data_IF_623556673090
#
_entry.id   IF_623556673090
#
_cell.length_a   1.000
_cell.length_b   1.000
_cell.length_c   1.000
_cell.angle_alpha   90.00
_cell.angle_beta   90.00
_cell.angle_gamma   90.00
#
_symmetry.space_group_name_H-M   'P 1'
#
loop_
_entity.id
_entity.type
_entity.pdbx_description
1 polymer ?
#
# COMPACT_ATOMS: atom_id res chain seq x y z
N UNK A 1 -11.86 -7.00 -16.41
CA UNK A 1 -13.40 -6.40 -15.41
C UNK A 1 -13.49 -4.90 -15.69
N UNK A 2 -12.71 -4.39 -16.17
CA UNK A 2 -12.94 -3.26 -16.72
C UNK A 2 -13.76 -1.93 -16.82
N UNK A 3 -14.44 -2.48 -17.84
CA UNK A 3 -14.73 -1.90 -18.94
C UNK A 3 -16.68 -1.61 -18.87
N UNK A 4 -17.32 -2.69 -18.24
CA UNK A 4 -18.98 -2.05 -18.13
C UNK A 4 -19.13 -1.28 -17.45
N UNK A 5 -18.34 -1.02 -15.84
CA UNK A 5 -19.06 0.37 -15.49
C UNK A 5 -18.62 1.78 -16.24
N UNK A 6 -17.70 1.81 -16.57
CA UNK A 6 -17.50 3.50 -17.31
C UNK A 6 -18.49 3.96 -18.34
N UNK A 7 -18.78 3.12 -19.36
CA UNK A 7 -20.17 3.68 -19.98
C UNK A 7 -21.13 3.83 -18.95
N UNK A 8 -21.48 2.93 -18.38
CA UNK A 8 -22.43 3.46 -17.44
C UNK A 8 -22.41 4.47 -16.69
N UNK A 9 -21.59 5.20 -16.06
CA UNK A 9 -21.14 5.82 -15.23
C UNK A 9 -21.33 7.36 -15.86
N UNK A 10 -20.57 7.45 -17.20
CA UNK A 10 -21.33 8.58 -17.89
C UNK A 10 -22.94 9.29 -18.74
N UNK A 11 -23.79 7.95 -18.55
CA UNK A 11 -24.91 7.43 -18.76
C UNK A 11 -25.74 7.67 -17.34
N UNK A 12 -25.30 7.79 -16.41
CA UNK A 12 -26.21 8.04 -14.99
C UNK A 12 -25.91 9.35 -14.50
N UNK A 13 -27.20 10.27 -14.11
CA UNK A 13 -27.66 11.21 -13.80
C UNK A 13 -27.44 11.15 -12.10
N UNK A 14 -26.01 12.17 -11.51
CA UNK A 14 -25.94 12.43 -10.25
C UNK A 14 -26.47 13.54 -9.55
N UNK A 15 -26.84 12.91 -8.12
CA UNK A 15 -27.61 13.88 -7.38
C UNK A 15 -26.52 15.14 -7.25
N UNK A 16 -25.36 15.14 -6.88
CA UNK A 16 -23.88 15.63 -7.06
C UNK A 16 -22.88 15.65 -7.90
N UNK A 17 -22.13 16.78 -8.64
CA UNK A 17 -21.27 16.72 -9.40
C UNK A 17 -19.74 15.22 -8.38
N UNK A 18 -19.96 15.59 -7.15
CA UNK A 18 -18.96 14.66 -6.03
C UNK A 18 -18.97 13.33 -6.51
N UNK A 19 -20.27 13.00 -6.92
CA UNK A 19 -20.27 11.17 -6.99
C UNK A 19 -20.08 10.50 -8.90
N UNK A 20 -19.26 11.57 -9.58
CA UNK A 20 -19.24 11.64 -11.19
C UNK A 20 -18.74 10.12 -11.38
N UNK A 21 -17.69 9.60 -10.56
CA UNK A 21 -16.62 8.98 -11.03
C UNK A 21 -16.71 7.64 -9.99
N UNK A 22 -17.86 7.69 -9.32
CA UNK A 22 -18.54 6.48 -8.46
C UNK A 22 -18.63 5.21 -9.35
N UNK A 23 -18.14 3.95 -8.34
CA UNK A 23 -17.90 2.97 -9.73
C UNK A 23 -19.78 2.18 -9.07
N UNK A 24 -20.37 2.82 -8.13
CA UNK A 24 -21.63 2.19 -7.62
C UNK A 24 -23.02 2.48 -8.35
N UNK A 25 -22.94 2.28 -9.38
CA UNK A 25 -24.12 2.11 -10.29
C UNK A 25 -24.69 0.81 -10.78
N UNK A 26 -25.86 0.72 -11.11
CA UNK A 26 -26.65 -0.08 -11.41
C UNK A 26 -27.65 0.28 -12.24
N UNK A 27 -27.73 -0.79 -13.67
CA UNK A 27 -28.48 -1.08 -14.32
C UNK A 27 -29.42 -2.36 -15.10
N UNK A 28 -30.19 -2.24 -14.23
CA UNK A 28 -31.07 -3.70 -13.81
C UNK A 28 -31.74 -3.96 -15.25
N UNK A 29 -32.14 -2.99 -16.37
CA UNK A 29 -33.03 -3.42 -17.59
C UNK A 29 -32.01 -2.47 -18.80
N UNK A 30 -31.50 -2.93 -19.31
CA UNK A 30 -31.05 -2.49 -21.00
C UNK A 30 -31.47 -1.15 -21.06
N UNK A 31 -32.98 -1.57 -21.03
CA UNK A 31 -34.16 0.14 -21.46
C UNK A 31 -33.93 1.12 -20.45
N UNK A 32 -33.70 1.11 -19.65
CA UNK A 32 -33.40 2.30 -18.60
C UNK A 32 -32.05 2.89 -18.25
N UNK A 33 -31.43 4.07 -17.99
CA UNK A 33 -30.98 4.50 -17.78
C UNK A 33 -30.13 4.36 -16.63
N UNK A 34 -28.73 4.04 -16.23
CA UNK A 34 -28.02 3.14 -14.76
C UNK A 34 -28.71 4.24 -13.89
N UNK A 35 -28.87 3.57 -12.39
CA UNK A 35 -29.31 4.60 -11.54
C UNK A 35 -27.96 4.11 -10.60
N UNK A 36 -27.50 5.18 -9.83
CA UNK A 36 -26.44 5.26 -8.67
C UNK A 36 -27.56 4.23 -7.54
N UNK A 37 -26.45 3.72 -6.85
CA UNK A 37 -26.64 2.76 -5.76
C UNK A 37 -26.87 3.66 -4.94
N UNK A 38 -27.82 3.94 -3.94
CA UNK A 38 -28.30 4.66 -2.79
C UNK A 38 -29.21 3.60 -1.44
N UNK A 39 -28.73 4.13 -0.39
CA UNK A 39 -29.41 3.79 0.58
C UNK A 39 -29.26 2.06 0.82
N UNK A 40 -27.96 2.06 0.96
CA UNK A 40 -26.63 0.99 1.93
C UNK A 40 -27.38 0.14 2.82
N UNK A 41 -27.12 1.21 3.90
CA UNK A 41 -28.08 0.49 5.25
C UNK A 41 -29.20 -0.53 4.82
N UNK A 42 -30.17 -0.13 4.32
CA UNK A 42 -31.36 -1.00 4.10
C UNK A 42 -31.04 -1.92 2.76
N UNK A 43 -29.98 -1.75 2.14
CA UNK A 43 -29.85 -3.02 1.14
C UNK A 43 -28.55 -3.99 2.28
N UNK A 44 -27.62 -3.82 2.66
CA UNK A 44 -27.00 -4.80 3.63
C UNK A 44 -27.77 -5.40 4.79
N UNK A 45 -29.37 -4.76 5.15
CA UNK A 45 -30.23 -5.49 5.65
C UNK A 45 -30.52 -6.56 5.20
N UNK A 46 -31.21 -6.10 4.13
CA UNK A 46 -31.95 -7.17 3.17
C UNK A 46 -30.84 -8.19 2.90
N UNK A 47 -29.54 -8.10 2.96
CA UNK A 47 -28.07 -8.86 2.94
C UNK A 47 -28.65 -9.98 3.66
N UNK A 48 -28.23 -9.07 4.75
CA UNK A 48 -28.73 -9.89 5.91
C UNK A 48 -29.85 -10.99 6.38
N UNK A 49 -30.58 -10.86 5.58
CA UNK A 49 -31.76 -11.62 6.08
C UNK A 49 -31.56 -12.11 5.37
N UNK A 50 -31.31 -12.50 3.34
CA UNK A 50 -31.39 -13.07 2.46
C UNK A 50 -30.74 -14.30 2.75
N UNK A 51 -29.54 -14.24 3.90
CA UNK A 51 -28.41 -15.12 3.95
C UNK A 51 -28.60 -15.30 5.28
N UNK A 52 -29.90 -14.79 6.11
CA UNK A 52 -29.98 -15.70 7.35
C UNK A 52 -28.78 -15.73 8.12
N UNK A 53 -28.53 -14.37 8.48
CA UNK A 53 -27.31 -14.14 9.67
C UNK A 53 -28.24 -13.35 10.80
N UNK A 54 -28.04 -14.72 11.19
CA UNK A 54 -29.14 -14.36 12.13
C UNK A 54 -28.14 -14.41 13.85
N UNK A 55 -28.29 -13.09 14.44
CA UNK A 55 -27.46 -12.63 15.97
C UNK A 55 -27.49 -13.79 16.39
N UNK A 56 -26.95 -15.14 17.17
CA UNK A 56 -26.41 -15.92 18.12
C UNK A 56 -25.87 -15.00 19.39
N UNK A 57 -26.37 -15.56 20.47
CA UNK A 57 -26.08 -15.35 21.75
C UNK A 57 -24.36 -15.04 22.11
N UNK A 58 -23.46 -15.79 21.35
CA UNK A 58 -22.32 -15.96 21.30
C UNK A 58 -21.64 -14.77 20.57
N UNK A 59 -22.46 -14.21 19.74
CA UNK A 59 -22.30 -12.74 19.00
C UNK A 59 -22.91 -11.56 19.28
N UNK A 60 -23.68 -11.88 20.33
CA UNK A 60 -24.36 -10.66 20.87
C UNK A 60 -23.05 -10.41 22.10
N UNK A 61 -22.97 -11.48 22.83
CA UNK A 61 -21.53 -11.04 23.57
C UNK A 61 -20.52 -10.63 22.90
N UNK A 62 -19.89 -11.25 22.45
CA UNK A 62 -18.41 -10.65 21.41
C UNK A 62 -18.48 -9.32 21.18
N UNK A 63 -19.72 -9.13 20.72
CA UNK A 63 -20.20 -7.27 19.95
C UNK A 63 -19.67 -6.67 20.77
N UNK A 64 -20.60 -7.04 22.69
CA UNK A 64 -20.15 -5.92 23.49
C UNK A 64 -19.41 -5.83 24.20
N UNK A 65 -18.26 -7.09 24.05
CA UNK A 65 -17.28 -7.22 24.52
C UNK A 65 -16.29 -6.42 23.74
N UNK A 66 -16.60 -6.47 22.26
CA UNK A 66 -15.45 -5.56 21.94
C UNK A 66 -15.74 -4.24 21.41
N UNK A 67 -16.94 -3.50 21.80
CA UNK A 67 -17.58 -2.41 22.10
C UNK A 67 -17.73 -1.87 23.06
N UNK A 68 -17.20 -1.70 24.26
CA UNK A 68 -16.96 -1.26 25.73
C UNK A 68 -17.08 0.01 25.93
N UNK A 69 -16.96 0.86 24.89
CA UNK A 69 -17.64 2.55 25.09
C UNK A 69 -18.99 2.55 24.62
N UNK A 70 -19.94 1.95 23.95
CA UNK A 70 -20.91 2.26 23.53
C UNK A 70 -22.26 0.77 23.69
N UNK A 71 -22.22 0.12 25.14
CA UNK A 71 -22.76 -1.14 25.12
C UNK A 71 -24.18 -0.15 25.03
N UNK A 72 -25.00 0.86 25.16
CA UNK A 72 -26.37 1.20 25.10
C UNK A 72 -26.93 1.17 23.74
N UNK A 73 -25.69 1.40 22.60
CA UNK A 73 -25.86 1.06 21.36
C UNK A 73 -25.91 -0.22 20.64
N UNK A 74 -25.18 -1.45 21.12
CA UNK A 74 -25.10 -2.73 20.94
C UNK A 74 -26.27 -3.08 21.35
N UNK A 75 -27.00 -3.21 22.43
CA UNK A 75 -28.26 -3.37 23.14
C UNK A 75 -29.15 -3.09 21.95
N UNK A 76 -29.31 -1.81 21.94
CA UNK A 76 -29.82 -1.39 20.47
C UNK A 76 -30.64 -2.04 19.35
N UNK A 77 -29.10 -2.12 18.53
CA UNK A 77 -28.91 -2.17 17.34
C UNK A 77 -28.68 -3.77 16.90
N UNK A 78 -28.42 -4.72 18.02
CA UNK A 78 -27.99 -5.83 17.81
C UNK A 78 -29.15 -6.72 18.86
N UNK A 79 -29.95 -7.70 18.61
CA UNK A 79 -30.65 -8.28 18.83
C UNK A 79 -30.85 -9.96 18.40
N UNK A 80 -30.50 -10.81 19.59
CA UNK A 80 -30.11 -12.03 19.72
C UNK A 80 -31.98 -13.03 18.71
N UNK A 81 -31.45 -13.27 17.88
CA UNK A 81 -32.69 -14.26 16.95
C UNK A 81 -32.78 -13.31 15.56
N UNK A 82 -32.71 -12.25 15.49
CA UNK A 82 -32.97 -11.30 14.56
C UNK A 82 -31.94 -11.27 13.65
N UNK A 83 -31.78 -11.20 12.36
CA UNK A 83 -30.68 -10.63 11.17
C UNK A 83 -29.63 -9.49 11.90
N UNK A 84 -28.73 -9.52 11.47
CA UNK A 84 -27.38 -8.67 11.88
C UNK A 84 -27.60 -7.35 11.58
N UNK A 85 -27.90 -6.63 12.31
CA UNK A 85 -27.93 -4.93 11.57
C UNK A 85 -26.74 -4.23 11.12
N UNK A 86 -26.54 -4.59 9.90
CA UNK A 86 -25.23 -3.89 9.18
C UNK A 86 -25.65 -2.56 8.41
N UNK A 87 -24.11 -2.07 8.37
CA UNK A 87 -24.25 -0.50 8.57
C UNK A 87 -22.87 -0.17 7.46
N UNK A 88 -22.55 0.20 6.77
CA UNK A 88 -21.10 0.56 6.04
C UNK A 88 -20.14 0.90 7.32
N UNK A 89 -20.42 1.88 8.30
CA UNK A 89 -19.40 1.73 9.06
C UNK A 89 -18.75 1.00 10.13
N UNK A 90 -19.93 0.22 10.04
CA UNK A 90 -19.12 -1.07 10.54
C UNK A 90 -17.61 -2.12 9.79
N UNK A 91 -17.85 -2.23 8.49
CA UNK A 91 -16.53 -1.86 7.39
C UNK A 91 -15.56 -1.75 7.81
N UNK A 92 -15.33 0.08 8.01
CA UNK A 92 -13.87 0.95 8.41
C UNK A 92 -13.82 0.37 10.25
N UNK A 93 -14.56 0.40 10.91
CA UNK A 93 -14.23 -0.50 12.10
C UNK A 93 -14.23 -1.70 12.69
N UNK A 94 -14.57 -2.50 11.84
CA UNK A 94 -13.79 -4.11 11.83
C UNK A 94 -12.43 -3.87 11.33
N UNK A 95 -12.20 -3.26 10.36
CA UNK A 95 -10.90 -3.27 9.77
C UNK A 95 -9.98 -2.56 10.85
N UNK A 96 -10.16 -1.66 11.48
CA UNK A 96 -9.69 -0.99 12.30
C UNK A 96 -9.25 -1.86 13.62
N UNK A 97 -10.56 -2.30 14.19
CA UNK A 97 -10.40 -3.30 15.13
C UNK A 97 -9.40 -4.21 14.87
N UNK A 98 -9.34 -4.93 13.87
CA UNK A 98 -9.12 -6.47 13.87
C UNK A 98 -6.97 -6.27 13.05
N UNK A 99 -7.11 -4.81 12.76
CA UNK A 99 -5.64 -4.32 12.57
C UNK A 99 -4.90 -4.12 13.86
N UNK A 100 -5.63 -3.65 14.79
CA UNK A 100 -5.13 -3.34 16.25
C UNK A 100 -4.49 -4.60 17.02
N UNK A 101 -5.95 -5.54 16.41
CA UNK A 101 -5.94 -6.81 17.64
C UNK A 101 -5.01 -8.12 17.39
N UNK A 102 -4.46 -7.99 16.50
CA UNK A 102 -3.89 -8.74 15.69
C UNK A 102 -2.86 -8.27 15.45
N UNK A 103 -2.26 -7.05 15.88
CA UNK A 103 -1.09 -6.30 15.79
C UNK A 103 -0.49 -6.07 14.58
N UNK A 104 -1.44 -5.81 13.27
CA UNK A 104 -0.58 -5.62 12.32
C UNK A 104 -0.94 -4.15 11.24
N UNK A 105 -1.02 -2.94 12.52
CA UNK A 105 -0.74 -1.63 12.07
C UNK A 105 -0.49 -0.86 13.17
N UNK A 106 -0.12 0.18 13.00
CA UNK A 106 0.06 1.47 14.35
C UNK A 106 -1.53 2.10 14.41
N UNK A 107 -1.54 2.65 14.94
CA UNK A 107 -2.82 4.07 14.90
C UNK A 107 -2.72 4.91 13.88
N UNK A 108 -1.05 5.31 13.74
CA UNK A 108 -0.51 6.25 12.95
C UNK A 108 -1.07 5.93 11.42
N UNK A 109 -0.13 4.80 11.09
CA UNK A 109 -1.09 3.83 9.73
C UNK A 109 -2.30 3.94 9.34
N UNK A 110 -3.03 3.43 10.51
CA UNK A 110 -4.86 3.63 10.20
C UNK A 110 -5.00 4.97 10.17
N UNK A 111 -4.57 6.03 11.31
CA UNK A 111 -4.92 7.50 10.81
C UNK A 111 -5.02 8.04 9.44
N UNK A 112 -3.26 7.49 8.40
CA UNK A 112 -3.37 7.44 7.21
C UNK A 112 -4.20 7.21 6.51
N UNK A 113 -4.37 5.92 6.21
CA UNK A 113 -5.37 4.74 5.40
C UNK A 113 -6.31 5.52 5.66
N UNK A 114 -7.31 5.89 6.75
CA UNK A 114 -8.51 6.28 7.02
C UNK A 114 -9.04 7.75 6.57
N UNK A 115 -7.65 8.52 6.39
CA UNK A 115 -7.42 10.08 5.92
C UNK A 115 -7.95 10.66 7.22
N UNK A 116 -7.79 10.17 8.26
CA UNK A 116 -8.51 11.09 9.56
C UNK A 116 -7.42 12.09 9.96
N UNK A 117 -8.59 13.58 10.40
CA UNK A 117 -7.52 14.43 10.66
C UNK A 117 -6.83 14.56 12.02
N UNK A 118 -7.53 14.21 13.23
CA UNK A 118 -6.61 13.46 14.57
C UNK A 118 -7.08 12.21 14.89
N UNK A 119 -5.81 11.69 15.51
CA UNK A 119 -5.53 10.10 15.89
C UNK A 119 -6.82 9.55 16.76
N UNK A 120 -7.46 10.83 17.53
CA UNK A 120 -8.51 10.39 18.27
C UNK A 120 -9.96 9.62 17.72
N UNK A 121 -9.96 10.33 16.41
CA UNK A 121 -11.05 9.71 15.55
C UNK A 121 -10.48 7.81 15.85
N UNK A 122 -9.42 8.24 14.97
CA UNK A 122 -8.71 6.42 14.95
C UNK A 122 -8.96 5.49 15.90
N UNK A 123 -8.19 6.41 17.56
CA UNK A 123 -8.82 5.29 18.74
C UNK A 123 -10.14 5.31 18.67
N UNK A 124 -10.77 6.05 18.09
CA UNK A 124 -12.55 5.41 18.76
C UNK A 124 -12.71 4.55 17.49
N UNK A 125 -12.51 4.05 16.16
CA UNK A 125 -12.90 3.04 15.75
C UNK A 125 -11.87 1.66 15.83
N UNK A 126 -10.88 1.94 16.45
CA UNK A 126 -9.97 0.95 17.48
C UNK A 126 -10.37 0.31 19.00
N UNK A 127 -11.35 1.25 19.26
CA UNK A 127 -12.27 0.55 20.77
C UNK A 127 -12.18 -0.38 20.47
N UNK A 128 -12.16 -0.97 21.80
CA UNK A 128 -12.45 -2.60 22.18
C UNK A 128 -11.41 -3.41 21.94
N UNK A 129 -10.30 -3.11 20.37
CA UNK A 129 -9.10 -3.65 19.72
C UNK A 129 -8.10 -3.65 21.13
N UNK A 130 -7.62 -2.92 21.87
CA UNK A 130 -6.34 -2.64 22.48
C UNK A 130 -6.28 -4.02 23.73
N UNK A 131 -8.03 -3.94 23.96
CA UNK A 131 -8.18 -5.13 25.35
C UNK A 131 -8.45 -5.76 24.99
N UNK A 132 -8.96 -6.37 23.44
CA UNK A 132 -9.24 -7.63 22.89
C UNK A 132 -7.65 -8.26 22.70
N UNK A 133 -6.48 -7.55 22.14
CA UNK A 133 -5.09 -8.10 22.13
C UNK A 133 -4.19 -7.98 23.25
N UNK A 134 -5.12 -7.32 24.36
CA UNK A 134 -4.29 -7.66 25.61
C UNK A 134 -5.33 -9.17 26.55
N UNK A 135 -6.62 -9.04 26.16
CA UNK A 135 -6.86 -10.52 26.72
C UNK A 135 -6.57 -11.64 25.97
N UNK A 136 -6.31 -11.65 24.35
CA UNK A 136 -5.79 -12.59 23.54
C UNK A 136 -3.99 -12.49 23.61
N UNK A 137 -3.76 -12.70 24.06
CA UNK A 137 -2.26 -12.36 24.60
C UNK A 137 -1.28 -12.60 23.33
N UNK A 138 -1.26 -13.76 22.67
CA UNK A 138 -0.65 -13.90 21.54
C UNK A 138 -1.81 -13.82 20.30
N UNK A 139 -1.18 -12.94 19.39
CA UNK A 139 -1.77 -13.06 17.26
C UNK A 139 -1.49 -14.24 17.37
N UNK A 140 -3.37 -14.56 16.73
CA UNK A 140 -3.71 -15.97 16.08
C UNK A 140 -2.37 -16.52 15.53
N UNK A 141 -2.05 -17.87 15.92
CA UNK A 141 -0.48 -18.23 15.59
C UNK A 141 -1.03 -18.50 13.74
N UNK A 142 -1.74 -18.76 13.34
CA UNK A 142 -2.92 -19.28 11.98
C UNK A 142 -2.70 -18.11 11.04
N UNK A 143 -2.82 -17.08 11.91
CA UNK A 143 -3.07 -15.75 11.29
C UNK A 143 -1.60 -15.42 10.80
N UNK A 144 -0.67 -15.43 11.95
CA UNK A 144 0.77 -15.32 11.77
C UNK A 144 1.58 -16.01 10.76
N UNK A 145 1.60 -17.27 11.00
CA UNK A 145 2.21 -18.34 10.06
C UNK A 145 1.38 -18.42 8.21
N UNK A 146 -0.19 -17.94 8.36
CA UNK A 146 -0.19 -17.67 6.68
C UNK A 146 0.39 -16.42 6.23
N UNK A 147 0.89 -15.09 7.25
CA UNK A 147 1.38 -14.10 6.74
C UNK A 147 3.05 -14.60 6.58
N UNK A 148 3.62 -14.86 6.84
CA UNK A 148 4.87 -15.10 7.06
C UNK A 148 4.98 -15.98 6.04
N UNK A 149 3.74 -16.96 5.55
CA UNK A 149 4.26 -17.68 4.13
C UNK A 149 3.66 -16.79 2.83
N UNK A 150 2.74 -16.26 3.04
CA UNK A 150 2.41 -14.80 2.38
C UNK A 150 3.64 -14.12 2.13
N UNK A 151 4.10 -13.45 3.27
CA UNK A 151 5.84 -12.79 3.01
C UNK A 151 6.85 -13.67 2.28
N UNK A 152 6.94 -14.89 2.81
CA UNK A 152 7.79 -15.98 2.02
C UNK A 152 7.79 -16.01 0.56
N UNK A 153 6.68 -16.44 0.25
CA UNK A 153 5.80 -16.61 -1.33
C UNK A 153 6.04 -15.35 -2.36
N UNK A 154 5.96 -14.20 -1.82
CA UNK A 154 5.55 -13.01 -2.43
C UNK A 154 6.72 -12.47 -2.84
N UNK A 155 8.02 -12.44 -1.44
CA UNK A 155 8.86 -12.00 -2.00
C UNK A 155 9.89 -13.64 -2.42
N UNK A 156 9.83 -13.99 -2.83
CA UNK A 156 10.65 -15.40 -3.61
C UNK A 156 9.76 -14.82 -4.95
N UNK A 157 8.77 -15.17 -5.09
CA UNK A 157 8.14 -14.76 -6.27
C UNK A 157 8.74 -13.36 -7.27
N UNK A 158 9.07 -12.30 -6.38
CA UNK A 158 9.53 -11.33 -6.71
C UNK A 158 11.31 -11.52 -7.00
N UNK A 159 11.86 -11.93 -6.15
CA UNK A 159 13.04 -12.54 -6.45
C UNK A 159 13.79 -13.40 -7.84
N UNK A 160 12.53 -14.26 -7.60
CA UNK A 160 12.72 -14.84 -8.90
C UNK A 160 12.47 -14.24 -10.30
N UNK A 161 11.44 -13.12 -10.05
CA UNK A 161 11.12 -12.90 -11.19
C UNK A 161 12.46 -11.45 -11.89
N UNK A 162 13.37 -11.59 -10.72
CA UNK A 162 14.24 -10.52 -10.69
C UNK A 162 15.26 -10.92 -11.53
N UNK A 163 15.31 -12.31 -11.30
CA UNK A 163 16.35 -12.84 -12.20
C UNK A 163 15.86 -13.72 -13.33
N UNK A 164 14.83 -14.43 -13.49
CA UNK A 164 14.18 -15.44 -14.80
C UNK A 164 13.19 -14.33 -15.62
N UNK A 165 12.88 -12.77 -15.43
CA UNK A 165 12.49 -12.26 -16.60
C UNK A 165 13.79 -11.55 -17.45
N UNK A 166 13.17 -10.80 -18.18
CA UNK A 166 13.94 -10.22 -19.21
C UNK A 166 13.94 -8.76 -18.81
N UNK A 167 12.91 -8.45 -17.60
CA UNK A 167 12.53 -7.53 -17.17
C UNK A 167 13.97 -6.26 -16.97
N UNK A 168 13.69 -5.18 -17.68
CA UNK A 168 15.07 -4.14 -17.40
C UNK A 168 15.26 -4.08 -15.58
N UNK A 169 16.51 -4.14 -15.02
CA UNK A 169 16.81 -3.90 -13.59
C UNK A 169 18.04 -2.87 -13.64
N UNK A 170 17.79 -1.96 -12.92
CA UNK A 170 18.45 -0.27 -12.63
C UNK A 170 18.94 -0.54 -11.20
N UNK A 171 19.60 0.31 -10.66
CA UNK A 171 20.25 0.03 -9.31
C UNK A 171 21.45 -0.91 -9.44
N UNK A 172 22.50 -0.38 -8.11
CA UNK A 172 23.90 -1.20 -8.10
C UNK A 172 23.69 -2.74 -8.27
N UNK A 173 22.40 -3.15 -7.80
CA UNK A 173 22.57 -4.70 -7.50
C UNK A 173 21.76 -5.14 -9.03
N UNK A 174 20.71 -4.79 -9.05
CA UNK A 174 19.70 -4.62 -11.04
C UNK A 174 20.97 -4.71 -11.69
N UNK A 175 21.86 -3.73 -11.75
CA UNK A 175 22.63 -3.78 -12.75
C UNK A 175 23.95 -4.99 -12.63
N UNK A 176 23.88 -5.57 -11.59
CA UNK A 176 24.70 -6.80 -11.27
C UNK A 176 23.99 -8.13 -11.87
N UNK A 177 22.50 -7.87 -11.36
CA UNK A 177 21.89 -9.04 -12.05
C UNK A 177 21.80 -9.10 -13.71
N UNK A 178 21.34 -7.56 -14.15
CA UNK A 178 21.49 -7.63 -15.42
C UNK A 178 22.43 -8.51 -16.26
N UNK A 179 24.12 -8.19 -15.52
CA UNK A 179 24.79 -8.71 -15.91
C UNK A 179 25.38 -10.57 -15.49
N UNK A 180 24.85 -10.92 -14.44
CA UNK A 180 24.76 -12.67 -14.40
C UNK A 180 23.35 -13.10 -14.62
N UNK A 181 22.67 -12.72 -15.17
CA UNK A 181 21.17 -13.84 -15.54
C UNK A 181 21.91 -14.47 -17.16
N UNK A 182 22.71 -14.32 -17.57
CA UNK A 182 24.06 -15.81 -18.51
C UNK A 182 24.55 -16.61 -17.74
N UNK A 183 24.61 -16.28 -16.42
CA UNK A 183 24.91 -17.43 -15.56
C UNK A 183 24.72 -16.86 -14.17
N UNK A 184 23.18 -17.73 -14.05
CA UNK A 184 22.72 -17.33 -12.78
C UNK A 184 22.94 -18.06 -11.20
N UNK A 185 23.17 -17.80 -10.27
CA UNK A 185 24.05 -18.51 -9.23
C UNK A 185 23.29 -19.33 -8.64
N UNK A 186 23.41 -20.32 -7.83
CA UNK A 186 22.67 -21.97 -7.59
C UNK A 186 21.64 -21.21 -6.08
N UNK A 187 21.71 -19.82 -5.63
CA UNK A 187 20.82 -19.38 -4.82
C UNK A 187 19.61 -18.88 -5.39
N UNK A 188 19.93 -18.72 -7.08
CA UNK A 188 18.97 -18.20 -7.96
C UNK A 188 18.36 -18.95 -8.66
N UNK A 189 18.78 -20.43 -8.48
CA UNK A 189 18.38 -21.25 -9.51
C UNK A 189 16.83 -21.86 -10.19
N UNK A 190 16.30 -22.09 -8.80
CA UNK A 190 14.95 -21.97 -8.68
C UNK A 190 14.05 -22.23 -7.79
N UNK A 191 13.00 -21.60 -8.14
CA UNK A 191 12.01 -21.13 -7.23
C UNK A 191 11.72 -21.07 -6.03
N UNK A 192 11.66 -22.82 -5.80
CA UNK A 192 11.82 -23.79 -4.56
C UNK A 192 13.46 -23.11 -3.51
N UNK A 193 14.53 -23.21 -4.24
CA UNK A 193 15.38 -22.64 -3.86
C UNK A 193 15.69 -21.52 -3.15
N UNK A 194 14.91 -20.67 -4.05
CA UNK A 194 14.90 -19.30 -3.41
C UNK A 194 13.63 -18.77 -2.07
N UNK A 195 12.82 -19.35 -2.39
CA UNK A 195 11.27 -19.67 -1.27
C UNK A 195 12.32 -20.45 0.51
N UNK A 196 12.73 -21.33 0.00
CA UNK A 196 13.88 -21.93 1.21
C UNK A 196 14.99 -21.08 1.65
N UNK A 197 15.62 -20.62 1.07
CA UNK A 197 16.30 -19.19 1.23
C UNK A 197 16.24 -17.98 1.89
N UNK A 198 14.30 -17.80 1.57
CA UNK A 198 14.09 -16.82 2.27
C UNK A 198 13.36 -16.72 3.53
N UNK A 199 12.71 -18.53 3.77
CA UNK A 199 12.15 -19.03 4.59
C UNK A 199 13.66 -18.93 5.91
N UNK A 200 14.83 -19.65 5.52
CA UNK A 200 15.41 -19.24 6.25
C UNK A 200 15.82 -18.23 6.54
N UNK A 201 16.02 -16.84 5.87
CA UNK A 201 16.38 -15.36 6.04
C UNK A 201 17.73 -14.94 5.49
N UNK A 202 18.44 -16.76 4.93
CA UNK A 202 19.14 -15.98 3.89
C UNK A 202 19.30 -15.13 2.71
N UNK A 203 18.19 -14.68 2.18
CA UNK A 203 17.78 -13.83 0.95
C UNK A 203 16.14 -13.29 1.81
N UNK A 204 17.14 -11.66 1.61
CA UNK A 204 15.79 -10.93 2.36
C UNK A 204 15.35 -9.61 1.20
N UNK A 205 14.64 -9.43 1.05
CA UNK A 205 13.83 -8.31 0.03
C UNK A 205 13.26 -7.22 0.52
N UNK A 206 13.34 -5.98 0.80
CA UNK A 206 12.41 -4.78 1.41
C UNK A 206 12.58 -4.04 0.12
N UNK A 207 11.23 -3.96 -0.03
CA UNK A 207 10.36 -2.71 -0.61
C UNK A 207 10.25 -1.47 -0.50
N UNK A 208 11.05 -0.41 -1.18
CA UNK A 208 10.11 0.93 -0.92
C UNK A 208 9.82 1.16 -1.93
N UNK A 209 9.12 2.86 -1.94
CA UNK A 209 8.79 2.98 -3.38
C UNK A 209 9.53 3.60 -4.70
N UNK A 210 10.73 3.65 -3.80
CA UNK A 210 11.76 3.86 -5.08
C UNK A 210 13.02 2.71 -5.33
N UNK A 211 13.17 1.77 -4.76
CA UNK A 211 13.81 0.96 -4.73
C UNK A 211 13.57 -0.25 -4.38
N UNK A 212 14.30 -1.52 -4.10
CA UNK A 212 14.11 -3.11 -3.27
C UNK A 212 15.90 -2.83 -2.91
N UNK A 213 15.93 -3.38 -1.56
CA UNK A 213 17.14 -3.65 -1.05
C UNK A 213 17.36 -5.08 -0.54
N UNK A 214 18.22 -5.77 -0.71
CA UNK A 214 18.62 -6.99 -0.13
C UNK A 214 19.65 -6.91 1.45
N UNK A 215 19.58 -5.73 1.53
CA UNK A 215 20.40 -5.60 3.02
C UNK A 215 19.59 -5.26 4.20
N UNK A 216 18.18 -5.31 4.16
CA UNK A 216 17.28 -5.28 5.20
C UNK A 216 18.19 -4.37 6.10
N UNK A 217 17.87 -4.61 7.26
CA UNK A 217 18.59 -4.29 8.26
C UNK A 217 20.37 -4.24 8.69
N UNK A 218 21.18 -4.27 7.97
CA UNK A 218 22.07 -4.18 7.86
C UNK A 218 22.47 -3.10 6.70
N UNK A 219 21.48 -2.73 6.31
CA UNK A 219 21.40 -0.70 5.49
C UNK A 219 21.72 -0.16 6.82
N UNK A 220 21.89 0.94 6.41
CA UNK A 220 22.01 2.63 7.18
C UNK A 220 21.10 2.70 7.17
N UNK A 221 19.79 2.89 6.27
CA UNK A 221 18.72 3.36 5.91
C UNK A 221 18.76 4.87 5.66
N UNK A 222 19.50 5.80 5.26
CA UNK A 222 19.54 6.65 5.11
C UNK A 222 18.64 6.72 3.35
N UNK A 223 18.62 6.34 2.72
CA UNK A 223 18.23 6.13 1.36
C UNK A 223 16.38 6.29 1.63
N UNK A 224 15.75 5.91 2.55
CA UNK A 224 14.43 6.32 3.12
C UNK A 224 14.21 7.63 3.44
N UNK A 225 15.06 8.36 3.88
CA UNK A 225 14.77 9.98 3.65
C UNK A 225 15.40 10.73 2.29
N UNK A 226 16.79 10.35 1.75
CA UNK A 226 17.37 10.89 1.01
C UNK A 226 17.44 9.45 -0.57
N UNK A 227 16.32 9.15 -1.14
CA UNK A 227 16.18 8.50 -2.13
C UNK A 227 17.66 7.88 -2.89
N UNK A 228 18.53 9.36 -3.12
CA UNK A 228 19.42 9.25 -4.50
C UNK A 228 20.19 7.83 -3.95
N UNK A 229 20.41 8.08 -2.55
CA UNK A 229 21.84 6.98 -2.25
C UNK A 229 20.86 5.86 -2.26
N UNK A 230 20.10 5.79 -3.13
CA UNK A 230 19.56 3.66 -3.37
C UNK A 230 19.83 3.76 -4.67
N UNK A 231 20.39 4.43 -5.56
CA UNK A 231 20.86 4.49 -7.18
C UNK A 231 22.18 3.74 -6.96
N UNK A 232 23.18 4.75 -6.44
CA UNK A 232 24.70 4.20 -6.19
C UNK A 232 24.65 3.93 -5.25
N UNK A 233 23.93 3.16 -4.52
CA UNK A 233 23.62 2.35 -3.17
C UNK A 233 25.20 2.05 -3.18
N UNK A 234 26.22 1.99 -1.94
CA UNK A 234 27.52 1.84 -1.79
C UNK A 234 27.78 0.35 -0.55
N UNK A 235 26.68 -0.39 -0.41
CA UNK A 235 26.01 -1.98 0.07
C UNK A 235 26.19 -2.14 -1.30
N UNK A 236 26.31 -2.05 -2.25
CA UNK A 236 25.70 -2.52 -4.05
C UNK A 236 24.88 -3.50 -3.75
N UNK A 237 23.44 -2.99 -2.88
CA UNK A 237 22.15 -3.97 -2.75
C UNK A 237 21.06 -3.71 -2.82
N UNK A 238 21.23 -2.42 -3.82
CA UNK A 238 19.81 -1.85 -4.38
C UNK A 238 19.54 -2.25 -5.83
N UNK A 239 17.79 -2.69 -5.75
CA UNK A 239 17.49 -3.31 -7.50
C UNK A 239 16.45 -1.85 -7.34
N UNK A 240 15.89 -1.62 -8.38
CA UNK A 240 15.15 -1.05 -8.93
C UNK A 240 14.48 -1.51 -10.43
N UNK A 241 13.13 -1.69 -10.03
CA UNK A 241 12.42 -1.82 -11.23
C UNK A 241 11.61 -1.19 -12.51
N UNK A 242 10.99 -0.96 -13.41
CA UNK A 242 10.26 -0.31 -14.08
C UNK A 242 9.11 0.43 -13.36
N UNK A 243 8.60 -0.22 -12.56
CA UNK A 243 7.26 0.45 -11.64
C UNK A 243 8.40 1.52 -10.69
N UNK A 244 8.86 1.24 -9.84
CA UNK A 244 10.30 2.69 -9.30
C UNK A 244 10.65 3.28 -10.50
N UNK A 245 11.16 2.87 -11.44
CA UNK A 245 11.94 4.16 -12.53
C UNK A 245 10.18 5.30 -12.92
N UNK A 246 9.60 4.32 -12.82
CA UNK A 246 8.16 5.59 -12.92
C UNK A 246 8.06 6.55 -11.81
N UNK A 247 8.41 5.85 -10.78
CA UNK A 247 8.61 6.73 -9.55
C UNK A 247 9.49 7.96 -9.16
N UNK A 248 10.40 7.23 -10.00
CA UNK A 248 11.84 8.57 -10.23
C UNK A 248 11.24 9.25 -11.38
N UNK A 249 10.76 9.14 -12.50
CA UNK A 249 10.40 10.00 -13.15
C UNK A 249 9.23 11.12 -12.78
N UNK A 250 8.52 10.63 -12.05
CA UNK A 250 8.14 11.65 -11.16
C UNK A 250 8.11 12.40 -9.99
N UNK A 251 8.94 11.89 -9.52
CA UNK A 251 9.81 12.97 -8.68
C UNK A 251 11.10 13.81 -9.40
N UNK A 252 11.70 13.38 -10.50
CA UNK A 252 12.54 14.36 -11.25
C UNK A 252 11.29 15.31 -12.10
N UNK A 253 10.27 15.36 -12.31
CA UNK A 253 9.39 16.14 -13.15
C UNK A 253 9.04 17.01 -11.80
N UNK A 254 8.23 16.70 -10.85
CA UNK A 254 8.23 17.92 -9.40
C UNK A 254 9.17 18.65 -8.79
N UNK A 255 10.76 17.76 -9.08
CA UNK A 255 11.86 18.87 -8.54
C UNK A 255 12.58 19.56 -9.69
N UNK A 256 11.98 19.57 -10.95
CA UNK A 256 12.42 20.40 -12.04
C UNK A 256 11.45 21.16 -11.93
N UNK A 257 10.35 21.30 -11.57
CA UNK A 257 9.15 21.99 -11.49
C UNK A 257 9.16 23.44 -10.59
N UNK A 258 9.83 22.43 -9.49
CA UNK A 258 9.77 23.16 -8.45
C UNK A 258 10.99 23.88 -8.39
N UNK A 259 12.06 23.58 -8.38
CA UNK A 259 13.60 24.50 -9.08
C UNK A 259 12.95 25.73 -10.27
N UNK A 260 12.20 25.30 -11.05
CA UNK A 260 11.53 25.96 -12.28
C UNK A 260 10.54 27.28 -11.31
N UNK A 261 10.14 27.11 -10.40
CA UNK A 261 8.92 27.51 -9.99
C UNK A 261 9.73 29.52 -9.44
N UNK A 262 10.50 29.40 -9.27
CA UNK A 262 10.71 31.13 -8.72
C UNK A 262 10.60 31.43 -7.16
N UNK A 263 10.59 30.58 -6.08
CA UNK A 263 10.63 29.78 -5.12
C UNK A 263 11.79 30.26 -4.21
N UNK A 264 11.93 30.84 -3.53
CA UNK A 264 12.93 30.76 -2.54
C UNK A 264 13.69 29.78 -2.35
N UNK A 265 15.03 29.58 -3.03
CA UNK A 265 15.36 28.05 -2.26
C UNK A 265 16.72 27.83 -1.82
N UNK A 266 17.47 27.41 -0.34
CA UNK A 266 18.50 27.64 0.19
C UNK A 266 19.44 26.62 -0.79
N UNK A 267 21.06 27.52 -1.19
CA UNK A 267 21.78 26.69 -1.65
C UNK A 267 22.15 25.18 -1.40
N UNK A 268 21.48 24.98 0.15
CA UNK A 268 21.60 23.61 0.21
C UNK A 268 20.40 22.58 0.06
N UNK A 269 19.54 23.30 -0.30
CA UNK A 269 18.53 22.68 -0.35
C UNK A 269 18.22 21.98 -2.18
N UNK A 270 18.93 23.06 -2.90
CA UNK A 270 18.90 23.52 -4.35
C UNK A 270 20.06 21.92 -4.50
N UNK A 271 21.02 21.72 -3.83
CA UNK A 271 22.35 21.05 -3.94
C UNK A 271 21.51 19.25 -3.90
N UNK A 272 20.89 19.64 -2.76
CA UNK A 272 20.25 18.53 -2.34
C UNK A 272 19.01 17.92 -3.96
N UNK A 273 18.36 18.88 -4.09
CA UNK A 273 17.37 18.59 -5.37
C UNK A 273 17.71 18.15 -6.31
N UNK A 274 19.25 18.78 -7.27
CA UNK A 274 20.14 18.60 -8.10
C UNK A 274 20.89 17.25 -7.80
N UNK A 275 21.17 16.47 -6.79
CA UNK A 275 21.88 15.50 -6.40
C UNK A 275 20.39 14.09 -6.91
N UNK A 276 19.17 14.64 -6.29
CA UNK A 276 18.03 13.63 -6.92
C UNK A 276 17.59 13.61 -7.90
N UNK A 277 17.53 14.38 -8.48
CA UNK A 277 17.41 14.90 -10.32
C UNK A 277 18.34 13.85 -11.00
N UNK A 278 19.44 14.07 -10.90
CA UNK A 278 20.58 13.50 -11.45
C UNK A 278 20.30 12.15 -11.09
N UNK A 279 20.17 11.27 -9.95
CA UNK A 279 19.94 10.11 -9.79
C UNK A 279 18.59 9.58 -10.52
N UNK A 280 17.76 10.70 -10.42
CA UNK A 280 16.52 9.91 -11.28
C UNK A 280 16.58 10.18 -12.76
N UNK A 281 17.48 10.80 -13.55
CA UNK A 281 18.07 10.90 -14.66
C UNK A 281 19.01 9.69 -14.93
N UNK A 282 19.76 9.01 -14.14
CA UNK A 282 20.34 7.41 -14.37
C UNK A 282 19.44 6.56 -14.10
N UNK A 283 18.36 6.79 -13.36
CA UNK A 283 17.66 5.62 -13.13
C UNK A 283 16.47 5.75 -14.50
N UNK A 284 16.24 6.59 -15.32
CA UNK A 284 15.30 6.81 -16.55
C UNK A 284 16.25 6.67 -17.66
N UNK A 285 17.59 7.13 -18.02
CA UNK A 285 18.81 6.45 -18.45
C UNK A 285 18.47 4.98 -18.87
N UNK A 286 18.76 3.96 -17.67
CA UNK A 286 18.78 2.63 -17.67
C UNK A 286 17.60 2.30 -18.18
N UNK A 287 16.87 2.46 -17.87
CA UNK A 287 15.23 1.57 -18.57
C UNK A 287 14.76 2.64 -20.14
N UNK A 288 15.93 3.50 -20.52
CA UNK A 288 15.34 4.32 -21.83
C UNK A 288 14.17 5.34 -21.99
N UNK A 289 13.26 6.00 -20.72
CA UNK A 289 13.26 6.42 -20.38
C UNK A 289 13.06 8.31 -20.90
N UNK A 290 12.38 8.80 -22.06
CA UNK A 290 12.63 10.04 -21.88
C UNK A 290 13.06 11.33 -21.26
N UNK A 291 13.61 11.64 -21.20
CA UNK A 291 13.39 13.40 -19.89
C UNK A 291 14.63 13.82 -20.62
N UNK A 292 14.11 15.80 -20.71
CA UNK A 292 15.47 16.45 -20.82
C UNK A 292 16.11 16.42 -19.71
N UNK A 293 17.49 16.22 -19.79
CA UNK A 293 18.74 16.71 -18.62
C UNK A 293 18.90 17.98 -17.92
N UNK A 294 18.69 17.88 -16.55
CA UNK A 294 18.76 19.12 -15.98
C UNK A 294 19.94 19.87 -16.25
N UNK A 295 20.15 20.75 -16.58
CA UNK A 295 21.61 21.65 -16.41
C UNK A 295 21.58 22.64 -15.42
N UNK A 296 22.00 22.70 -14.44
CA UNK A 296 22.11 23.14 -13.12
C UNK A 296 22.76 24.68 -13.64
N UNK A 297 22.09 25.85 -13.41
CA UNK A 297 23.05 27.34 -13.68
C UNK A 297 24.49 27.12 -12.80
N UNK A 298 25.50 26.70 -12.74
CA UNK A 298 26.65 26.69 -12.12
C UNK A 298 27.44 28.11 -13.04
N UNK A 299 26.86 29.31 -11.63
CA UNK A 299 27.48 30.74 -11.54
C UNK A 299 28.96 30.01 -10.74
N UNK A 300 30.12 29.81 -11.81
CA UNK A 300 31.19 29.47 -10.89
C UNK A 300 31.66 30.77 -10.55
N UNK A 301 31.71 30.95 -9.08
CA UNK A 301 31.84 32.00 -8.40
C UNK A 301 33.58 31.73 -8.38
N UNK A 302 34.40 32.73 -9.19
CA UNK A 302 35.71 32.64 -9.34
C UNK A 302 36.43 32.93 -7.93
N UNK A 303 36.71 32.09 -7.45
CA UNK A 303 37.38 32.90 -6.19
C UNK A 303 38.98 33.23 -6.40
#
# INVERSE_FOLDING_TARGET
MTTLTEEWRKETTYPDKKYKDSIWVNKAYRSKPPTLITGWNHRLQRFCNQFNFIVTEEDFVECLESNPRSPSRVKKDVIVGKPWHMTPHQFRRTLAFYCIKNRLGTLVALKQQFKHLYLSMTEWYTNGGKLASLRDLKVDEKVQKALDEINAETTANKIFRQWHSDETLSGTHGKAIMKMRGDVPTIYSSWDVIYKAVKDGKLTLHGSMHSYCKSGYDCDMDGVVTPQFCVDCGSGSSIIDEQQAKWWQKKHRSLVAYMESGEEISVSEHSHYVTQVRAAEKVMADFDMSFTPFEPDLEVANL
#
